data_IF_841830172767
#
_entry.id   IF_841830172767
#
_cell.length_a   1.000
_cell.length_b   1.000
_cell.length_c   1.000
_cell.angle_alpha   90.00
_cell.angle_beta   90.00
_cell.angle_gamma   90.00
#
_symmetry.space_group_name_H-M   'P 1'
#
loop_
_entity.id
_entity.type
_entity.pdbx_description
1 polymer ?
#
# COMPACT_ATOMS: atom_id res chain seq x y z
N UNK A 1 -5.40 1.94 -14.88
CA UNK A 1 -4.56 1.51 -13.93
C UNK A 1 -4.13 2.75 -13.34
N UNK A 2 -4.74 2.68 -11.55
CA UNK A 2 -4.54 3.72 -10.60
C UNK A 2 -3.37 3.69 -10.07
N UNK A 3 -2.97 4.22 -8.99
CA UNK A 3 -2.19 3.88 -7.97
C UNK A 3 -2.15 2.88 -6.90
N UNK A 4 -3.56 3.27 -6.78
CA UNK A 4 -4.32 1.70 -5.79
C UNK A 4 -3.66 0.30 -6.11
N UNK A 5 -4.20 0.55 -7.77
CA UNK A 5 -4.97 -1.13 -8.55
C UNK A 5 -3.46 -1.29 -9.00
N UNK A 6 -1.93 -0.49 -9.01
CA UNK A 6 -0.49 -1.06 -8.98
C UNK A 6 0.09 -1.39 -7.50
N UNK A 7 -0.42 -0.71 -6.49
CA UNK A 7 0.25 -1.17 -5.59
C UNK A 7 -0.54 -2.67 -4.68
N UNK A 8 -1.81 -2.64 -5.07
CA UNK A 8 -2.47 -3.84 -4.80
C UNK A 8 -2.47 -5.14 -5.47
N UNK A 9 -1.65 -4.65 -6.85
CA UNK A 9 -1.00 -5.95 -7.71
C UNK A 9 0.25 -6.30 -7.16
N UNK A 10 1.19 -5.28 -6.54
CA UNK A 10 2.16 -5.25 -6.29
C UNK A 10 2.86 -6.06 -5.11
N UNK A 11 1.86 -5.93 -4.75
CA UNK A 11 1.57 -6.57 -2.66
C UNK A 11 0.83 -8.16 -3.38
N UNK A 12 -0.17 -8.21 -4.37
CA UNK A 12 -0.61 -9.71 -4.33
C UNK A 12 0.33 -10.48 -4.78
N UNK A 13 1.35 -9.80 -5.97
CA UNK A 13 2.25 -10.85 -6.46
C UNK A 13 3.74 -10.51 -5.71
N UNK A 14 3.86 -10.24 -4.63
CA UNK A 14 4.81 -10.17 -3.55
C UNK A 14 6.00 -9.20 -4.24
N UNK A 15 6.13 -8.25 -4.89
CA UNK A 15 6.99 -7.37 -5.10
C UNK A 15 7.31 -6.50 -4.28
N UNK A 16 5.83 -5.98 -3.52
CA UNK A 16 6.01 -5.04 -2.76
C UNK A 16 5.93 -5.71 -1.24
N UNK A 17 6.43 -4.99 0.00
CA UNK A 17 6.51 -5.23 0.83
C UNK A 17 5.37 -4.18 1.83
N UNK A 18 4.77 -5.06 2.80
CA UNK A 18 4.27 -3.64 3.58
C UNK A 18 4.92 -2.90 4.09
N UNK A 19 5.94 -2.69 4.36
CA UNK A 19 6.92 -1.37 4.74
C UNK A 19 7.09 -0.37 3.27
N UNK A 20 6.99 -1.05 2.09
CA UNK A 20 6.60 -0.07 0.49
C UNK A 20 5.44 0.28 0.46
N UNK A 21 4.73 -0.56 1.01
CA UNK A 21 3.45 -0.08 0.66
C UNK A 21 3.09 1.01 1.88
N UNK A 22 3.92 1.12 3.35
CA UNK A 22 3.73 2.30 3.86
C UNK A 22 4.64 3.49 3.24
N UNK A 23 5.43 3.39 2.54
CA UNK A 23 6.01 4.83 1.97
C UNK A 23 5.44 4.92 0.87
N UNK A 24 4.64 4.24 0.48
CA UNK A 24 3.59 4.59 -0.68
C UNK A 24 2.57 5.67 -0.19
N UNK A 25 2.04 4.95 1.04
CA UNK A 25 1.31 5.84 1.71
C UNK A 25 1.61 7.47 1.87
N UNK A 26 2.96 7.85 2.76
CA UNK A 26 4.20 8.60 2.91
C UNK A 26 4.03 9.61 1.51
N UNK A 27 3.99 9.08 0.56
CA UNK A 27 4.39 10.04 -0.75
C UNK A 27 3.23 10.40 -1.64
N UNK A 28 2.00 9.98 -0.65
CA UNK A 28 1.07 10.39 -1.21
C UNK A 28 0.11 9.39 -2.64
N UNK A 29 0.95 8.12 -3.11
CA UNK A 29 0.74 7.25 -4.25
C UNK A 29 -0.88 6.61 -3.45
N UNK A 30 -0.70 6.50 -2.35
CA UNK A 30 -1.74 5.75 -1.65
C UNK A 30 -2.53 6.04 -0.15
N UNK A 31 -4.03 6.23 0.08
CA UNK A 31 -4.19 6.46 1.01
C UNK A 31 -3.90 5.84 2.28
N UNK A 32 -4.09 5.72 3.72
CA UNK A 32 -4.16 5.00 4.42
C UNK A 32 -5.23 3.67 4.77
N UNK A 33 -6.05 4.33 4.21
CA UNK A 33 -7.55 3.43 3.67
C UNK A 33 -7.29 2.30 3.21
N UNK A 34 -6.61 2.83 1.62
CA UNK A 34 -6.41 1.50 0.72
C UNK A 34 -5.26 0.56 0.97
N UNK A 35 -4.09 1.26 1.95
CA UNK A 35 -3.22 0.36 2.05
C UNK A 35 -3.92 -0.21 3.36
N UNK A 36 -4.87 -0.36 4.12
CA UNK A 36 -5.70 -1.01 5.28
C UNK A 36 -6.50 -1.64 4.11
N UNK A 37 -7.06 -1.57 2.97
CA UNK A 37 -7.67 -2.68 2.12
C UNK A 37 -6.19 -3.95 1.64
N UNK A 38 -5.53 -3.04 1.00
CA UNK A 38 -4.54 -3.90 0.32
C UNK A 38 -3.78 -5.53 1.41
N UNK A 39 -3.48 -4.58 2.88
CA UNK A 39 -2.93 -5.32 3.52
C UNK A 39 -3.31 -5.76 4.56
N UNK A 40 -4.91 -5.37 4.78
CA UNK A 40 -6.22 -6.03 5.74
C UNK A 40 -5.22 -5.55 6.89
N UNK A 41 -4.40 -4.92 7.58
CA UNK A 41 -3.83 -4.31 8.56
C UNK A 41 -3.78 -2.68 8.47
N UNK A 42 -4.01 -2.25 10.08
CA UNK A 42 -4.01 -0.77 10.02
C UNK A 42 -2.83 0.29 9.68
N UNK A 43 -2.70 0.57 8.77
CA UNK A 43 -1.61 1.77 9.00
C UNK A 43 -1.07 2.50 9.87
N UNK A 44 0.55 2.17 10.90
CA UNK A 44 0.93 2.35 11.83
C UNK A 44 1.74 3.50 10.91
N UNK A 45 2.11 4.87 11.29
CA UNK A 45 3.37 5.13 10.75
C UNK A 45 3.87 5.26 11.70
N UNK A 46 5.38 5.38 11.47
CA UNK A 46 6.29 4.70 12.21
C UNK A 46 6.70 6.17 12.86
#
# INVERSE_FOLDING_TARGET
MTDFEFWEMAYRYEWATKDDLKKAVELGDITPEEYKKITNEDYVAA
#
